data_IF_605072091462
#
_entry.id   IF_605072091462
#
_cell.length_a   1.000
_cell.length_b   1.000
_cell.length_c   1.000
_cell.angle_alpha   90.00
_cell.angle_beta   90.00
_cell.angle_gamma   90.00
#
_symmetry.space_group_name_H-M   'P 1'
#
loop_
_entity.id
_entity.type
_entity.pdbx_description
1 polymer ?
#
# COMPACT_ATOMS: atom_id res chain seq x y z
N UNK A 1 -6.83 -14.67 -54.99
CA UNK A 1 -7.83 -14.46 -53.73
C UNK A 1 -7.41 -14.92 -52.27
N UNK A 2 -6.45 -13.72 -52.22
CA UNK A 2 -5.62 -14.21 -50.43
C UNK A 2 -6.32 -13.25 -49.51
N UNK A 3 -6.79 -14.71 -48.69
CA UNK A 3 -7.96 -14.02 -47.40
C UNK A 3 -7.00 -13.60 -46.74
N UNK A 4 -6.80 -12.55 -46.30
CA UNK A 4 -6.27 -11.63 -44.83
C UNK A 4 -6.85 -12.27 -43.65
N UNK A 5 -6.58 -13.26 -43.42
CA UNK A 5 -7.04 -13.63 -41.57
C UNK A 5 -5.98 -12.55 -41.11
N UNK A 6 -7.40 -11.36 -40.29
CA UNK A 6 -7.11 -10.13 -39.47
C UNK A 6 -7.20 -10.83 -38.20
N UNK A 7 -5.74 -11.08 -37.45
CA UNK A 7 -5.80 -11.54 -36.10
C UNK A 7 -6.38 -10.94 -35.67
N UNK A 8 -7.34 -10.82 -34.67
CA UNK A 8 -8.35 -9.68 -33.89
C UNK A 8 -6.93 -10.27 -32.74
N UNK A 9 -6.35 -9.28 -31.89
CA UNK A 9 -5.43 -8.83 -31.18
C UNK A 9 -5.78 -9.30 -29.82
N UNK A 10 -6.11 -10.25 -29.09
CA UNK A 10 -6.54 -10.94 -27.55
C UNK A 10 -6.49 -9.36 -26.83
N UNK A 11 -7.77 -8.98 -26.49
CA UNK A 11 -7.50 -8.12 -25.34
C UNK A 11 -6.94 -8.53 -24.27
N UNK A 12 -5.77 -8.14 -23.89
CA UNK A 12 -5.35 -8.77 -22.61
C UNK A 12 -6.31 -8.24 -21.65
N UNK A 13 -7.37 -9.46 -20.81
CA UNK A 13 -7.68 -9.57 -19.85
C UNK A 13 -6.58 -8.51 -18.74
N UNK A 14 -7.57 -7.73 -18.32
CA UNK A 14 -7.17 -6.52 -17.26
C UNK A 14 -6.99 -7.48 -16.31
N UNK A 15 -5.69 -7.51 -15.48
CA UNK A 15 -5.86 -8.14 -13.67
C UNK A 15 -5.13 -6.49 -12.98
N UNK A 16 -6.05 -6.72 -12.09
CA UNK A 16 -6.05 -5.62 -11.02
C UNK A 16 -5.44 -6.59 -9.65
N UNK A 17 -4.06 -5.75 -8.62
CA UNK A 17 -3.95 -6.75 -7.58
C UNK A 17 -4.65 -5.85 -6.92
N UNK A 18 -5.22 -6.51 -5.82
CA UNK A 18 -6.13 -6.54 -4.95
C UNK A 18 -6.05 -7.17 -3.39
N UNK A 19 -4.68 -6.93 -2.67
CA UNK A 19 -4.34 -6.89 -2.06
C UNK A 19 -5.06 -7.30 -0.55
N UNK A 20 -5.22 -8.54 0.26
CA UNK A 20 -5.64 -8.46 1.73
C UNK A 20 -5.11 -8.82 2.79
N UNK A 21 -4.92 -8.18 3.90
CA UNK A 21 -4.47 -8.51 5.17
C UNK A 21 -5.40 -9.01 5.97
N UNK A 22 -4.94 -9.63 6.72
CA UNK A 22 -5.37 -10.01 8.21
C UNK A 22 -5.30 -8.98 9.41
N UNK A 23 -6.15 -8.63 10.08
CA UNK A 23 -5.97 -7.59 11.07
C UNK A 23 -6.71 -7.57 12.58
N UNK A 24 -5.76 -7.48 13.18
CA UNK A 24 -6.95 -7.42 14.61
C UNK A 24 -8.08 -6.48 15.00
N UNK A 25 -8.07 -4.98 14.60
CA UNK A 25 -9.39 -4.44 14.78
C UNK A 25 -9.53 -3.82 13.38
N UNK A 26 -10.62 -4.23 12.18
CA UNK A 26 -10.78 -3.29 10.89
C UNK A 26 -11.63 -2.25 10.96
N UNK A 27 -11.90 -1.70 12.00
CA UNK A 27 -12.43 -0.71 11.83
C UNK A 27 -11.53 0.45 12.09
N UNK A 28 -10.29 0.17 13.76
CA UNK A 28 -8.98 1.13 13.79
C UNK A 28 -7.98 1.20 12.28
N UNK A 29 -7.74 0.07 12.14
CA UNK A 29 -6.43 -0.25 10.99
C UNK A 29 -7.37 0.55 9.46
N UNK A 30 -8.60 0.31 9.58
CA UNK A 30 -9.57 1.45 8.69
C UNK A 30 -9.09 3.08 8.30
N UNK A 31 -9.44 3.55 9.92
CA UNK A 31 -9.19 5.13 10.32
C UNK A 31 -7.66 4.80 9.81
N UNK A 32 -7.04 4.26 10.78
CA UNK A 32 -5.59 4.51 9.92
C UNK A 32 -5.09 4.75 8.40
N UNK A 33 -5.05 3.92 7.96
CA UNK A 33 -4.95 3.48 6.83
C UNK A 33 -5.80 5.05 5.78
N UNK A 34 -7.01 5.24 6.77
CA UNK A 34 -7.47 6.70 5.30
C UNK A 34 -6.66 7.44 6.52
N UNK A 35 -6.38 7.73 7.38
CA UNK A 35 -5.33 8.82 7.51
C UNK A 35 -4.54 9.08 7.04
N UNK A 36 -3.78 8.23 6.70
CA UNK A 36 -2.13 7.95 6.11
C UNK A 36 -2.33 8.49 4.94
N UNK A 37 -3.19 7.58 4.32
CA UNK A 37 -3.06 7.15 2.58
C UNK A 37 -4.05 8.40 1.77
N UNK A 38 -4.88 9.09 2.72
CA UNK A 38 -5.93 10.19 2.34
C UNK A 38 -6.49 9.14 1.46
N UNK A 39 -7.06 7.99 1.40
CA UNK A 39 -8.24 6.63 0.91
C UNK A 39 -9.74 7.13 1.42
N UNK A 40 -10.28 6.53 0.85
CA UNK A 40 -11.60 6.02 1.45
C UNK A 40 -12.13 5.13 2.24
N UNK A 41 -12.77 4.38 3.18
CA UNK A 41 -13.68 3.37 3.18
C UNK A 41 -14.96 3.13 1.85
N UNK A 42 -15.07 1.79 1.78
CA UNK A 42 -16.03 1.93 0.69
C UNK A 42 -16.63 0.50 1.16
N UNK A 43 -16.66 0.29 2.10
CA UNK A 43 -17.54 -1.18 2.58
C UNK A 43 -18.35 -0.91 4.57
N UNK A 44 -16.72 -0.75 4.92
CA UNK A 44 -17.06 -0.18 6.78
C UNK A 44 -17.55 -1.58 7.48
N UNK A 45 -17.48 -1.51 8.77
CA UNK A 45 -17.63 -2.60 9.10
C UNK A 45 -16.36 -3.22 10.56
N UNK A 46 -16.67 -4.38 11.45
CA UNK A 46 -15.88 -5.06 11.91
C UNK A 46 -15.15 -5.93 11.37
N UNK A 47 -15.58 -6.80 10.72
CA UNK A 47 -15.25 -8.09 10.26
C UNK A 47 -14.61 -8.01 8.91
N UNK A 48 -14.82 -6.71 7.71
CA UNK A 48 -14.22 -6.40 6.41
C UNK A 48 -13.98 -4.64 5.97
N UNK A 49 -13.30 -4.44 5.27
CA UNK A 49 -13.24 -3.14 4.40
C UNK A 49 -12.62 -3.48 3.37
N UNK A 50 -12.84 -2.12 2.44
CA UNK A 50 -12.50 -2.07 1.25
C UNK A 50 -12.01 -0.92 1.31
N UNK A 51 -10.87 -0.63 1.37
CA UNK A 51 -9.76 0.99 1.15
C UNK A 51 -10.09 1.15 -0.07
N UNK A 52 -10.32 2.60 -0.69
CA UNK A 52 -10.75 2.98 -2.02
C UNK A 52 -9.61 4.22 -2.35
N UNK A 53 -9.00 4.40 -3.71
CA UNK A 53 -7.96 5.54 -3.82
C UNK A 53 -8.36 6.25 -5.28
N UNK A 54 -9.29 7.79 -5.72
CA UNK A 54 -9.61 7.87 -6.63
C UNK A 54 -10.43 6.87 -7.31
N UNK A 55 -11.45 5.97 -7.20
CA UNK A 55 -12.06 4.82 -7.20
C UNK A 55 -11.65 3.36 -7.40
N UNK A 56 -10.57 3.31 -7.03
CA UNK A 56 -9.57 2.27 -7.41
C UNK A 56 -9.33 1.52 -6.04
N UNK A 57 -9.33 0.01 -5.50
CA UNK A 57 -9.31 -0.87 -4.70
C UNK A 57 -7.36 -0.74 -4.62
N UNK A 58 -7.39 -0.12 -3.34
CA UNK A 58 -6.04 -0.18 -3.00
C UNK A 58 -5.67 -1.31 -2.10
N UNK A 59 -6.27 -1.92 -1.38
CA UNK A 59 -6.25 -2.68 0.18
C UNK A 59 -7.65 -3.19 0.91
N UNK A 60 -7.30 -4.70 1.33
CA UNK A 60 -8.41 -4.79 2.25
C UNK A 60 -8.41 -5.48 3.54
N UNK A 61 -9.02 -5.21 4.19
CA UNK A 61 -8.72 -5.61 5.78
C UNK A 61 -10.00 -6.69 5.88
N UNK A 62 -9.55 -7.93 6.89
CA UNK A 62 -10.34 -9.03 7.16
C UNK A 62 -9.60 -8.96 8.69
N UNK A 63 -10.62 -8.98 9.38
CA UNK A 63 -10.74 -9.36 11.06
C UNK A 63 -9.86 -10.67 11.23
N UNK A 64 -9.22 -11.05 11.89
CA UNK A 64 -8.67 -12.93 12.03
C UNK A 64 -9.46 -13.64 11.89
N UNK A 65 -10.18 -13.36 13.12
CA UNK A 65 -10.85 -14.49 13.61
C UNK A 65 -12.75 -14.59 12.85
N UNK A 66 -12.67 -14.07 12.16
CA UNK A 66 -14.11 -14.30 11.14
C UNK A 66 -13.54 -15.21 9.95
N UNK A 67 -14.53 -16.39 10.04
CA UNK A 67 -14.11 -17.41 8.86
C UNK A 67 -14.80 -16.88 7.39
N UNK A 68 -16.26 -16.80 7.26
CA UNK A 68 -16.50 -16.05 5.81
C UNK A 68 -16.97 -17.12 5.01
N UNK A 69 -16.74 -18.33 5.53
CA UNK A 69 -16.96 -19.59 4.93
C UNK A 69 -15.67 -20.32 3.86
N UNK A 70 -14.64 -19.10 4.04
CA UNK A 70 -13.18 -19.89 3.41
C UNK A 70 -11.99 -20.13 4.58
N UNK A 71 -12.38 -20.48 5.79
CA UNK A 71 -11.63 -20.66 6.72
C UNK A 71 -10.60 -19.49 7.38
N UNK A 72 -9.82 -19.90 8.17
CA UNK A 72 -9.04 -18.87 9.10
C UNK A 72 -7.87 -18.21 8.05
N UNK A 73 -7.60 -16.75 8.22
CA UNK A 73 -6.76 -16.06 7.72
C UNK A 73 -5.39 -16.06 8.24
N UNK A 74 -4.63 -17.08 8.55
CA UNK A 74 -3.56 -16.66 9.29
C UNK A 74 -3.70 -16.95 10.93
N UNK A 75 -3.00 -17.45 11.66
CA UNK A 75 -2.69 -17.02 12.74
C UNK A 75 -2.09 -16.04 13.62
N UNK A 76 -3.33 -15.26 14.12
CA UNK A 76 -3.03 -13.98 15.34
C UNK A 76 -1.79 -14.14 16.25
N UNK A 77 -1.41 -15.04 16.35
CA UNK A 77 -0.02 -15.78 17.40
C UNK A 77 1.31 -15.53 16.65
N UNK A 78 1.01 -15.88 15.77
CA UNK A 78 2.26 -16.00 14.80
C UNK A 78 2.29 -14.35 14.48
N UNK A 79 3.82 -14.08 15.14
CA UNK A 79 4.12 -12.68 14.93
C UNK A 79 5.49 -12.66 14.43
N UNK A 80 6.09 -11.32 13.56
CA UNK A 80 5.49 -10.43 13.03
C UNK A 80 4.49 -10.97 11.90
N UNK A 81 3.39 -10.51 12.18
CA UNK A 81 2.95 -10.40 10.54
C UNK A 81 3.38 -9.95 9.35
N UNK A 82 3.03 -10.77 8.45
CA UNK A 82 3.99 -10.17 7.16
C UNK A 82 4.82 -10.40 7.08
N UNK A 83 5.19 -11.30 7.72
CA UNK A 83 7.05 -11.68 7.36
C UNK A 83 7.60 -11.53 5.96
N UNK A 84 8.08 -10.55 5.75
CA UNK A 84 8.66 -10.71 4.01
C UNK A 84 8.12 -9.91 3.17
N UNK A 85 6.50 -9.17 3.68
CA UNK A 85 5.82 -8.85 2.86
C UNK A 85 5.93 -7.10 3.08
N UNK A 86 5.84 -6.37 2.36
CA UNK A 86 5.72 -5.01 2.15
C UNK A 86 4.72 -4.47 1.67
N UNK A 87 3.84 -3.51 2.44
CA UNK A 87 2.58 -2.88 1.78
C UNK A 87 3.11 -1.64 0.86
N UNK A 88 3.66 -1.85 -0.14
CA UNK A 88 4.30 -0.48 -0.59
C UNK A 88 3.09 0.13 -1.70
N UNK A 89 3.00 1.50 -1.65
CA UNK A 89 2.19 2.84 -2.00
C UNK A 89 3.06 3.46 -2.55
N UNK A 90 2.98 3.71 -3.87
CA UNK A 90 3.11 5.16 -4.96
C UNK A 90 2.23 6.16 -4.62
N UNK A 91 2.90 7.03 -4.41
CA UNK A 91 2.05 7.85 -3.74
C UNK A 91 2.79 9.57 -4.61
N UNK A 92 1.49 10.27 -5.08
CA UNK A 92 1.46 11.37 -6.11
C UNK A 92 2.37 12.34 -5.39
N UNK A 93 1.56 13.07 -4.50
CA UNK A 93 1.90 14.12 -3.43
C UNK A 93 2.53 13.00 -1.72
N UNK A 94 4.15 13.22 -2.02
CA UNK A 94 5.09 12.14 -1.46
C UNK A 94 4.93 13.05 -0.40
N UNK A 95 4.93 14.66 -0.25
CA UNK A 95 5.45 15.90 0.67
C UNK A 95 3.94 15.38 1.64
N UNK A 96 2.82 15.45 1.38
CA UNK A 96 1.72 15.46 1.95
C UNK A 96 1.47 14.17 2.89
N UNK A 97 2.26 12.96 1.99
CA UNK A 97 1.78 11.74 3.06
C UNK A 97 3.08 11.50 4.27
N UNK A 98 3.99 12.17 4.14
CA UNK A 98 4.75 12.52 5.17
C UNK A 98 4.45 13.24 5.99
N UNK A 99 3.89 14.61 5.61
CA UNK A 99 3.29 15.32 6.49
C UNK A 99 2.14 14.39 7.92
N UNK A 100 1.40 13.40 7.19
CA UNK A 100 0.22 12.86 7.66
C UNK A 100 0.95 12.01 8.14
N UNK A 101 2.09 11.18 7.95
CA UNK A 101 2.88 10.54 8.53
C UNK A 101 3.41 11.05 10.28
N UNK A 102 3.68 12.40 9.99
CA UNK A 102 3.81 13.40 11.08
C UNK A 102 3.14 13.40 12.20
N UNK A 103 1.62 13.34 11.94
CA UNK A 103 0.61 14.07 12.24
C UNK A 103 -0.40 12.50 12.60
N UNK A 104 0.11 11.32 12.67
CA UNK A 104 -0.30 10.50 13.29
C UNK A 104 0.62 9.33 13.96
N UNK A 105 1.78 9.64 13.99
CA UNK A 105 3.02 9.79 14.97
C UNK A 105 2.96 7.79 14.52
N UNK A 106 2.66 7.56 13.13
CA UNK A 106 2.89 6.16 12.96
C UNK A 106 4.56 5.69 13.46
N UNK A 107 4.67 4.48 14.23
CA UNK A 107 6.13 4.32 13.99
C UNK A 107 7.26 4.10 12.64
N UNK A 108 8.07 4.63 12.27
CA UNK A 108 9.37 4.50 11.53
C UNK A 108 10.25 3.46 11.65
N UNK A 109 9.80 2.74 10.78
CA UNK A 109 11.08 1.48 10.58
C UNK A 109 11.99 2.36 10.26
N UNK A 110 11.96 3.32 9.06
CA UNK A 110 13.24 3.66 8.27
C UNK A 110 12.56 5.08 7.62
N UNK A 111 13.39 6.04 8.27
CA UNK A 111 12.67 7.64 7.89
C UNK A 111 12.85 7.86 6.57
N UNK A 112 12.27 8.91 5.90
CA UNK A 112 12.89 9.76 4.34
C UNK A 112 13.88 8.66 3.81
N UNK A 113 14.33 8.70 2.93
CA UNK A 113 15.19 8.39 2.17
C UNK A 113 15.19 8.67 0.62
N UNK A 114 16.32 8.81 0.15
CA UNK A 114 16.16 8.34 -1.49
C UNK A 114 16.65 6.52 -1.77
N UNK A 115 15.96 6.43 -2.64
CA UNK A 115 16.44 4.89 -3.39
C UNK A 115 16.75 5.20 -4.80
N UNK A 116 18.01 4.59 -5.11
CA UNK A 116 18.98 4.31 -4.61
C UNK A 116 20.00 5.57 -4.05
N UNK A 117 20.75 5.71 -3.10
CA UNK A 117 21.06 6.44 -2.22
C UNK A 117 21.74 7.24 -2.86
N UNK A 118 22.87 6.72 -4.04
CA UNK A 118 23.67 7.27 -4.72
C UNK A 118 22.85 7.71 -6.29
N UNK A 119 21.79 7.78 -6.68
CA UNK A 119 21.00 7.97 -7.90
C UNK A 119 21.82 7.21 -8.59
N UNK A 120 22.23 6.03 -8.73
CA UNK A 120 22.84 5.19 -9.50
C UNK A 120 21.55 3.87 -9.67
N UNK A 121 21.24 3.77 -10.80
CA UNK A 121 19.85 2.37 -11.12
C UNK A 121 19.08 2.47 -10.34
N UNK A 122 18.28 1.58 -10.10
CA UNK A 122 16.66 1.87 -9.36
C UNK A 122 15.93 2.28 -9.75
N UNK A 123 14.86 3.10 -9.00
CA UNK A 123 13.87 3.84 -9.12
C UNK A 123 14.03 5.49 -9.28
N UNK A 124 15.28 5.61 -8.11
CA UNK A 124 15.25 6.91 -8.14
C UNK A 124 14.17 7.87 -7.60
N UNK A 125 13.70 7.22 -6.28
CA UNK A 125 12.33 8.25 -5.82
C UNK A 125 12.83 7.98 -4.30
N UNK A 126 12.06 8.76 -3.34
CA UNK A 126 11.80 8.75 -2.00
C UNK A 126 10.65 7.63 -1.51
N UNK A 127 11.29 7.72 -0.36
CA UNK A 127 10.48 6.17 0.49
C UNK A 127 10.82 6.66 2.02
N UNK A 128 9.43 6.20 3.02
CA UNK A 128 9.82 6.01 4.28
C UNK A 128 9.17 5.08 4.63
N UNK A 129 9.34 4.05 5.37
CA UNK A 129 8.97 2.90 5.86
C UNK A 129 8.67 2.95 7.47
N UNK A 130 7.31 2.39 7.58
CA UNK A 130 6.29 2.37 8.96
C UNK A 130 5.61 1.11 8.85
N UNK A 131 5.56 1.24 10.73
CA UNK A 131 4.47 -0.22 10.60
C UNK A 131 3.29 0.56 11.07
N UNK A 132 2.15 -0.01 10.62
CA UNK A 132 0.62 -0.56 11.20
C UNK A 132 0.52 -0.27 12.14
N UNK A 133 -0.77 -0.35 12.75
CA UNK A 133 -1.45 -0.80 13.93
C UNK A 133 -1.17 -2.19 14.26
N UNK A 134 -1.17 -2.85 13.64
CA UNK A 134 -1.09 -4.41 13.57
C UNK A 134 0.62 -4.96 13.21
N UNK A 135 1.63 -4.10 13.38
CA UNK A 135 2.78 -4.71 12.94
C UNK A 135 3.30 -4.67 11.07
N UNK A 136 2.36 -4.45 10.66
CA UNK A 136 2.54 -4.88 8.97
C UNK A 136 3.52 -3.47 8.53
N UNK A 137 4.47 -3.83 7.62
CA UNK A 137 5.59 -2.99 7.15
C UNK A 137 4.85 -1.85 6.04
N UNK A 138 4.67 -0.90 5.90
CA UNK A 138 4.16 -0.42 4.60
C UNK A 138 5.25 0.83 4.58
N UNK A 139 5.23 0.94 2.94
CA UNK A 139 6.39 1.58 2.78
C UNK A 139 5.48 2.67 1.25
N UNK A 140 5.76 3.95 2.19
CA UNK A 140 5.15 5.27 0.73
C UNK A 140 6.22 5.35 0.07
N UNK A 141 6.19 5.50 -1.36
CA UNK A 141 6.84 5.56 -2.18
C UNK A 141 6.68 7.11 -3.40
N UNK A 142 7.79 7.74 -3.39
CA UNK A 142 7.59 8.72 -4.26
C UNK A 142 7.37 8.35 -5.84
N UNK A 143 6.67 8.76 -6.67
CA UNK A 143 6.64 8.12 -8.15
C UNK A 143 8.41 8.03 -8.77
N UNK A 144 8.43 7.03 -9.63
CA UNK A 144 10.08 7.17 -10.09
C UNK A 144 10.61 8.31 -11.10
N UNK A 145 11.86 8.65 -10.41
CA UNK A 145 12.66 9.57 -11.14
C UNK A 145 11.91 11.27 -10.39
N UNK A 146 11.55 11.16 -9.28
CA UNK A 146 10.80 12.66 -8.84
C UNK A 146 11.98 12.33 -7.89
N UNK A 147 13.26 12.12 -7.59
CA UNK A 147 14.65 12.34 -6.66
C UNK A 147 15.52 12.67 -7.44
N UNK A 148 15.34 12.70 -8.86
CA UNK A 148 16.19 13.79 -9.78
C UNK A 148 16.60 15.02 -9.87
N UNK A 149 15.35 15.66 -8.79
CA UNK A 149 15.39 17.18 -8.79
C UNK A 149 16.39 17.54 -7.66
N UNK A 150 16.60 19.02 -7.43
CA UNK A 150 17.12 19.57 -7.18
C UNK A 150 16.36 19.51 -5.13
N UNK A 151 15.85 18.67 -4.76
CA UNK A 151 15.17 18.21 -3.53
C UNK A 151 16.44 18.00 -2.83
N UNK A 152 16.65 18.84 -1.67
CA UNK A 152 17.15 18.36 -0.41
C UNK A 152 16.31 18.57 0.64
N UNK A 153 16.79 17.11 1.79
CA UNK A 153 16.16 17.01 2.57
C UNK A 153 15.88 17.54 3.76
N UNK A 154 14.81 18.57 4.16
CA UNK A 154 14.80 19.01 4.67
C UNK A 154 14.84 18.36 6.71
N UNK A 155 16.40 19.18 6.91
CA UNK A 155 16.92 18.44 8.16
C UNK A 155 16.42 18.38 9.38
#
# INVERSE_FOLDING_TARGET
MTRSGGGRAAKNARMRPQPLIAVSDVEASSRWYQRLLGCQSAHGGAEYERLVSAGTLILQLHRFDVDHHHGAIGDPKDTPYGNGVLLWFEIEDFDAAVARVAELRAPIVLPRHRNPPDGNGGPNHWEIWLRDPDGYTVVLASPDGTADGNWEPEA
#
